data_IF_893929343248
#
_entry.id   IF_893929343248
#
_cell.length_a   1.000
_cell.length_b   1.000
_cell.length_c   1.000
_cell.angle_alpha   90.00
_cell.angle_beta   90.00
_cell.angle_gamma   90.00
#
_symmetry.space_group_name_H-M   'P 1'
#
loop_
_entity.id
_entity.type
_entity.pdbx_description
1 polymer ?
#
# COMPACT_ATOMS: atom_id res chain seq x y z
N UNK A 1 31.03 -18.94 -14.35
CA UNK A 1 29.87 -19.23 -15.31
C UNK A 1 28.32 -18.59 -14.18
N UNK A 2 28.21 -19.60 -13.20
CA UNK A 2 26.89 -19.06 -12.05
C UNK A 2 27.28 -17.71 -11.87
N UNK A 3 28.01 -16.98 -11.31
CA UNK A 3 28.14 -15.66 -10.81
C UNK A 3 27.73 -14.85 -12.30
N UNK A 4 28.49 -15.03 -12.89
CA UNK A 4 28.13 -13.80 -14.66
C UNK A 4 26.55 -13.87 -15.09
N UNK A 5 26.16 -14.90 -14.87
CA UNK A 5 24.71 -15.36 -14.75
C UNK A 5 23.52 -14.63 -14.47
N UNK A 6 24.06 -14.49 -12.98
CA UNK A 6 23.31 -14.01 -12.02
C UNK A 6 23.25 -12.10 -12.25
N UNK A 7 24.73 -11.93 -12.30
CA UNK A 7 24.55 -10.62 -12.87
C UNK A 7 23.93 -9.80 -13.81
N UNK A 8 23.98 -11.00 -15.12
CA UNK A 8 23.20 -10.23 -15.55
C UNK A 8 21.83 -10.41 -16.02
N UNK A 9 21.52 -11.26 -15.10
CA UNK A 9 19.83 -11.48 -14.34
C UNK A 9 19.59 -10.48 -13.94
N UNK A 10 19.97 -9.76 -13.04
CA UNK A 10 20.06 -8.95 -11.98
C UNK A 10 19.61 -7.56 -12.88
N UNK A 11 21.01 -7.10 -13.41
CA UNK A 11 20.80 -6.26 -14.79
C UNK A 11 19.29 -6.12 -15.30
N UNK A 12 19.14 -7.29 -16.15
CA UNK A 12 17.92 -7.76 -17.04
C UNK A 12 16.59 -6.97 -15.78
N UNK A 13 17.18 -7.76 -15.08
CA UNK A 13 15.75 -7.18 -13.89
C UNK A 13 15.27 -6.17 -13.39
N UNK A 14 16.79 -5.39 -12.98
CA UNK A 14 16.39 -3.43 -12.95
C UNK A 14 15.93 -2.99 -13.99
N UNK A 15 16.33 -3.27 -14.89
CA UNK A 15 15.70 -2.11 -15.89
C UNK A 15 14.38 -2.58 -16.58
N UNK A 16 14.22 -3.97 -16.66
CA UNK A 16 12.40 -3.89 -16.09
C UNK A 16 11.61 -3.04 -15.62
N UNK A 17 12.29 -3.16 -14.42
CA UNK A 17 11.56 -2.59 -12.95
C UNK A 17 11.86 -0.80 -13.29
N UNK A 18 12.79 -0.25 -13.78
CA UNK A 18 12.82 0.55 -14.23
C UNK A 18 12.02 1.18 -15.31
N UNK A 19 12.14 0.38 -16.39
CA UNK A 19 10.76 0.35 -17.05
C UNK A 19 9.51 0.51 -17.42
N UNK A 20 9.23 -0.18 -15.75
CA UNK A 20 7.83 -0.43 -15.43
C UNK A 20 7.30 0.99 -14.95
N UNK A 21 8.23 1.54 -14.70
CA UNK A 21 7.64 3.07 -14.05
C UNK A 21 7.86 4.36 -14.91
N UNK A 22 6.98 3.95 -16.48
CA UNK A 22 6.67 4.97 -17.38
C UNK A 22 6.02 6.48 -16.98
N UNK A 23 5.74 7.42 -17.10
CA UNK A 23 5.97 8.60 -17.06
C UNK A 23 3.91 8.93 -16.93
N UNK A 24 3.34 7.34 -17.85
CA UNK A 24 1.98 7.24 -17.49
C UNK A 24 1.51 6.52 -15.99
N UNK A 25 2.48 5.90 -15.63
CA UNK A 25 2.19 5.44 -14.83
C UNK A 25 2.33 6.02 -13.46
N UNK A 26 3.53 6.96 -13.31
CA UNK A 26 3.86 7.88 -12.73
C UNK A 26 2.78 9.08 -12.22
N UNK A 27 1.84 9.02 -13.19
CA UNK A 27 0.41 10.10 -13.55
C UNK A 27 -0.19 9.52 -12.67
N UNK A 28 -0.57 8.24 -13.31
CA UNK A 28 -1.64 7.41 -12.38
C UNK A 28 -1.30 7.29 -10.71
N UNK A 29 -0.29 7.11 -10.29
CA UNK A 29 0.38 6.89 -9.55
C UNK A 29 0.08 8.26 -8.56
N UNK A 30 0.20 9.17 -9.00
CA UNK A 30 0.03 10.52 -8.62
C UNK A 30 -1.85 10.97 -8.38
N UNK A 31 -2.28 10.76 -9.31
CA UNK A 31 -3.71 10.31 -9.32
C UNK A 31 -4.04 9.70 -8.34
N UNK A 32 -4.37 8.58 -7.98
CA UNK A 32 -4.39 7.76 -6.76
C UNK A 32 -3.90 8.21 -5.36
N UNK A 33 -2.80 9.13 -5.39
CA UNK A 33 -2.39 9.77 -4.10
C UNK A 33 -3.72 10.74 -4.07
N UNK A 34 -4.04 11.40 -4.90
CA UNK A 34 -4.94 12.92 -4.62
C UNK A 34 -6.04 12.21 -4.13
N UNK A 35 -6.83 11.08 -4.97
CA UNK A 35 -7.58 10.40 -4.34
C UNK A 35 -7.62 9.75 -2.78
N UNK A 36 -6.89 9.93 -2.78
CA UNK A 36 -6.49 8.59 -1.49
C UNK A 36 -6.52 9.77 -0.44
N UNK A 37 -6.04 10.91 -0.60
CA UNK A 37 -5.90 12.43 0.11
C UNK A 37 -7.15 13.14 0.25
N UNK A 38 -8.17 12.76 -0.77
CA UNK A 38 -9.81 13.52 -0.71
C UNK A 38 -10.27 12.59 0.19
N UNK A 39 -10.08 11.44 -0.10
CA UNK A 39 -10.49 10.40 1.47
C UNK A 39 -10.43 10.65 2.39
N UNK A 40 -9.37 11.29 3.06
CA UNK A 40 -8.77 11.24 4.14
C UNK A 40 -9.34 12.47 4.56
N UNK A 41 -9.26 13.75 4.02
CA UNK A 41 -9.72 15.10 4.25
C UNK A 41 -10.99 14.93 4.20
N UNK A 42 -11.90 14.20 3.55
CA UNK A 42 -13.73 13.92 3.74
C UNK A 42 -14.38 12.92 4.75
N UNK A 43 -13.17 12.33 5.64
CA UNK A 43 -13.59 11.04 6.63
C UNK A 43 -13.86 9.78 5.57
N UNK A 44 -13.91 9.36 4.22
CA UNK A 44 -14.15 8.76 3.79
C UNK A 44 -13.30 6.97 3.88
N UNK A 45 -14.21 6.14 3.86
CA UNK A 45 -13.93 4.58 4.25
C UNK A 45 -13.19 4.31 2.83
N UNK A 46 -11.71 3.58 3.09
CA UNK A 46 -10.94 3.24 2.11
C UNK A 46 -11.03 1.52 2.17
N UNK A 47 -10.83 0.60 1.23
CA UNK A 47 -11.12 -1.37 1.30
C UNK A 47 -10.30 -1.36 0.09
N UNK A 48 -9.09 -2.46 1.25
CA UNK A 48 -8.35 -2.69 0.38
C UNK A 48 -8.39 -4.05 0.58
N UNK A 49 -7.93 -5.26 -0.30
CA UNK A 49 -7.87 -6.58 -0.33
C UNK A 49 -6.57 -7.02 -1.27
N UNK A 50 -6.27 -8.10 -0.88
CA UNK A 50 -5.25 -9.25 -1.46
C UNK A 50 -5.79 -10.56 -1.38
N UNK A 51 -4.90 -11.24 -1.72
CA UNK A 51 -5.19 -13.35 -2.00
C UNK A 51 -3.26 -13.42 -1.62
N UNK A 52 -2.85 -14.80 -0.96
CA UNK A 52 -1.99 -15.15 -0.42
C UNK A 52 -1.03 -13.89 0.28
N UNK A 53 0.01 -13.42 -0.44
CA UNK A 53 1.20 -12.61 -0.45
C UNK A 53 0.53 -10.90 -0.01
N UNK A 54 -0.12 -11.07 -0.77
CA UNK A 54 -1.11 -9.61 -1.40
C UNK A 54 -2.14 -8.94 -0.15
N UNK A 55 -2.60 -10.46 0.43
CA UNK A 55 -3.58 -10.74 1.94
C UNK A 55 -2.83 -9.57 2.85
N UNK A 56 -1.26 -10.36 3.09
CA UNK A 56 -0.59 -9.64 4.09
C UNK A 56 0.13 -8.36 3.61
N UNK A 57 0.38 -7.52 2.15
CA UNK A 57 0.26 -6.45 1.81
C UNK A 57 -1.06 -5.77 2.20
N UNK A 58 -1.77 -5.93 1.68
CA UNK A 58 -3.18 -5.39 1.83
C UNK A 58 -3.38 -4.66 3.83
N UNK A 59 -2.95 -5.52 4.23
CA UNK A 59 -3.06 -5.78 6.12
C UNK A 59 -2.45 -4.65 6.63
N UNK A 60 -0.73 -4.80 5.88
CA UNK A 60 0.32 -3.66 6.51
C UNK A 60 -0.04 -2.63 5.66
N UNK A 61 -0.69 -2.63 4.46
CA UNK A 61 -0.72 -1.35 4.07
C UNK A 61 -1.82 -0.62 4.81
N UNK A 62 -3.53 -1.02 5.18
CA UNK A 62 -4.18 -0.38 6.00
C UNK A 62 -3.71 -0.09 7.10
N UNK A 63 -2.72 -0.58 7.65
CA UNK A 63 -2.23 -0.50 9.37
C UNK A 63 -1.62 1.04 9.48
N UNK A 64 -0.60 1.05 8.16
CA UNK A 64 0.69 2.38 8.01
C UNK A 64 -0.18 3.25 7.53
N UNK A 65 -1.29 3.45 6.71
CA UNK A 65 -2.40 4.49 6.41
C UNK A 65 -2.94 5.10 7.31
N UNK A 66 -3.73 3.67 8.45
CA UNK A 66 -4.70 4.67 9.84
C UNK A 66 -3.64 5.08 10.83
N UNK A 67 -2.90 4.39 11.28
CA UNK A 67 -1.51 4.82 11.95
C UNK A 67 -0.70 5.82 11.76
N UNK A 68 -0.40 5.69 10.49
CA UNK A 68 0.61 6.70 10.02
C UNK A 68 0.44 7.91 9.44
N UNK A 69 -0.04 7.67 8.31
CA UNK A 69 -0.55 9.03 7.36
C UNK A 69 -1.28 10.14 8.56
N UNK A 70 -0.77 11.67 8.13
CA UNK A 70 -1.31 12.43 9.09
C UNK A 70 -0.32 12.73 10.36
N UNK A 71 0.20 11.43 10.89
CA UNK A 71 0.93 11.74 11.89
C UNK A 71 2.27 12.45 11.73
N UNK A 72 2.45 13.40 11.98
CA UNK A 72 3.81 14.32 12.10
C UNK A 72 4.18 14.21 13.62
N UNK A 73 5.41 13.46 14.00
CA UNK A 73 5.54 13.35 15.24
C UNK A 73 6.27 14.20 16.81
N UNK A 74 6.00 15.37 15.23
CA UNK A 74 6.93 16.60 16.19
C UNK A 74 6.06 17.51 16.91
N UNK A 75 4.83 17.43 16.75
CA UNK A 75 3.61 17.85 16.74
C UNK A 75 2.49 17.92 17.53
N UNK A 76 2.93 16.65 18.49
CA UNK A 76 1.51 15.71 18.83
C UNK A 76 2.63 15.38 20.29
N UNK A 77 1.72 16.43 21.79
CA UNK A 77 1.84 15.90 22.99
C UNK A 77 1.27 14.91 23.02
N UNK A 78 0.31 14.51 23.21
CA UNK A 78 -0.65 13.32 23.54
C UNK A 78 -0.76 12.47 22.30
N UNK A 79 -1.69 10.73 22.68
CA UNK A 79 -1.72 10.68 21.20
C UNK A 79 -3.25 10.68 21.03
N UNK A 80 -4.08 11.37 22.06
CA UNK A 80 -5.26 12.04 21.63
C UNK A 80 -5.40 13.21 21.28
N UNK A 81 -4.17 13.88 21.08
CA UNK A 81 -4.24 15.42 19.92
C UNK A 81 -4.23 15.07 18.48
N UNK A 82 -3.88 13.50 18.21
CA UNK A 82 -3.34 13.01 16.83
C UNK A 82 -4.31 13.45 15.76
N UNK A 83 -4.16 13.80 14.60
CA UNK A 83 -5.11 13.91 13.39
C UNK A 83 -5.41 12.35 13.17
N UNK A 84 -6.94 11.59 13.01
CA UNK A 84 -7.07 10.36 12.55
C UNK A 84 -6.40 10.16 11.18
N UNK A 85 -5.89 9.02 11.30
CA UNK A 85 -5.24 9.01 9.81
C UNK A 85 -6.40 7.89 8.93
N UNK A 86 -6.00 8.04 7.53
CA UNK A 86 -7.07 7.47 6.44
C UNK A 86 -7.55 6.23 7.34
N UNK A 87 -8.91 6.34 7.10
CA UNK A 87 -10.13 5.45 7.26
C UNK A 87 -9.92 4.14 6.73
N UNK A 88 -8.69 3.16 6.68
CA UNK A 88 -8.43 1.62 5.55
C UNK A 88 -8.59 0.53 6.26
N UNK A 89 -9.38 -0.46 5.64
CA UNK A 89 -9.87 -1.01 5.99
C UNK A 89 -9.89 -2.42 4.77
N UNK A 90 -8.69 -3.66 5.87
CA UNK A 90 -7.78 -4.27 5.13
C UNK A 90 -9.06 -5.48 5.29
N UNK A 91 -9.63 -6.16 3.92
CA UNK A 91 -10.50 -7.03 3.98
C UNK A 91 -9.95 -8.41 4.09
N UNK A 92 -9.03 -8.47 4.40
CA UNK A 92 -8.28 -10.41 4.69
C UNK A 92 -8.15 -10.19 5.95
N UNK A 93 -8.26 -8.93 6.88
CA UNK A 93 -8.17 -9.17 8.30
C UNK A 93 -9.28 -10.22 8.49
N UNK A 94 -10.34 -10.32 8.07
CA UNK A 94 -11.38 -11.16 8.28
C UNK A 94 -11.09 -12.76 7.81
N UNK A 95 -10.74 -13.32 8.78
CA UNK A 95 -10.14 -14.99 7.92
C UNK A 95 -11.54 -15.82 7.12
N UNK A 96 -12.98 -15.33 7.67
CA UNK A 96 -13.73 -15.93 6.39
C UNK A 96 -13.68 -15.87 4.90
N UNK A 97 -13.37 -14.22 4.73
CA UNK A 97 -13.61 -14.04 3.76
C UNK A 97 -12.03 -14.35 3.07
N UNK A 98 -11.46 -14.83 3.39
CA UNK A 98 -9.69 -15.42 2.95
C UNK A 98 -9.91 -16.86 2.47
N UNK A 99 -10.65 -17.83 3.78
CA UNK A 99 -10.58 -18.81 3.51
C UNK A 99 -12.12 -19.45 2.74
N UNK A 100 -12.88 -18.83 2.76
CA UNK A 100 -13.96 -19.22 2.20
C UNK A 100 -14.43 -18.25 0.25
N UNK A 101 -14.69 -17.20 0.52
CA UNK A 101 -14.77 -16.27 -0.72
C UNK A 101 -13.75 -15.93 -1.16
N UNK A 102 -12.31 -15.88 -0.89
CA UNK A 102 -11.20 -15.28 -1.67
C UNK A 102 -10.58 -16.88 -2.91
N UNK A 103 -11.28 -17.94 -2.72
CA UNK A 103 -10.65 -19.20 -3.15
C UNK A 103 -11.35 -19.55 -3.95
N UNK A 104 -12.42 -19.59 -4.17
CA UNK A 104 -13.70 -19.61 -5.27
C UNK A 104 -13.73 -19.01 -6.39
#
# INVERSE_FOLDING_TARGET
MIKKDFENFAEIYLQNLKSSFQPEIIHKIQNLSEILNSCWENGNNVFICGNGGSAGNAMHIANDFHYGVGCKKENYKKITERKPGLRMTALPSNPSIITCLAND
#
